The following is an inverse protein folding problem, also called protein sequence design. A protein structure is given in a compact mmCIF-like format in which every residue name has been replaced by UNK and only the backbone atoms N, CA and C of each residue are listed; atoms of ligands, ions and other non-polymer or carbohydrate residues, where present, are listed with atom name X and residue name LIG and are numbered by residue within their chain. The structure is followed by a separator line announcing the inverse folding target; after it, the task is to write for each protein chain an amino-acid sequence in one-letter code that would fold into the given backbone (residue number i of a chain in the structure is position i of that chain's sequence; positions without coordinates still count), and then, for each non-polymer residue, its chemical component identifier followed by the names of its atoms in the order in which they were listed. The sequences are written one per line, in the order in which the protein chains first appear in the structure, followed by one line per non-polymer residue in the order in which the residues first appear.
data_IF_882970493147
#
_entry.id   IF_882970493147
#
_cell.length_a   1.000
_cell.length_b   1.000
_cell.length_c   1.000
_cell.angle_alpha   90.00
_cell.angle_beta   90.00
_cell.angle_gamma   90.00
#
_symmetry.space_group_name_H-M   'P 1'
#
loop_
_entity.id
_entity.type
_entity.pdbx_description
1 polymer ?
#
# COMPACT_ATOMS: atom_id res chain seq x y z
N UNK A 1 -17.32 16.11 -6.96
CA UNK A 1 -15.66 16.64 -7.13
C UNK A 1 -15.34 17.41 -8.04
N UNK A 2 -15.23 18.79 -8.30
CA UNK A 2 -15.01 19.58 -9.68
C UNK A 2 -13.14 19.00 -10.25
N UNK A 3 -14.02 18.68 -11.40
CA UNK A 3 -12.34 18.09 -12.57
C UNK A 3 -11.69 19.33 -12.44
N UNK A 4 -10.10 19.35 -12.05
CA UNK A 4 -9.16 19.73 -12.35
C UNK A 4 -8.47 19.74 -13.82
N UNK A 5 -8.09 20.30 -14.41
CA UNK A 5 -8.02 20.31 -16.11
C UNK A 5 -7.02 19.65 -16.72
N UNK A 6 -5.90 19.70 -15.26
CA UNK A 6 -4.51 19.02 -15.62
C UNK A 6 -4.42 18.04 -14.65
N UNK A 7 -5.27 17.61 -14.28
CA UNK A 7 -5.05 16.31 -13.00
C UNK A 7 -5.48 15.30 -13.88
N UNK A 8 -3.83 14.17 -13.95
CA UNK A 8 -4.45 13.05 -14.07
C UNK A 8 -4.02 12.11 -13.19
N UNK A 9 -5.11 11.31 -12.71
CA UNK A 9 -5.56 10.46 -11.51
C UNK A 9 -4.35 9.26 -11.53
N UNK A 10 -4.22 8.61 -12.85
CA UNK A 10 -3.67 7.39 -13.20
C UNK A 10 -2.33 7.77 -12.89
N UNK A 11 -2.03 8.89 -13.37
CA UNK A 11 -0.47 9.05 -13.01
C UNK A 11 -0.21 9.82 -11.73
N UNK A 12 -0.82 10.25 -10.80
CA UNK A 12 -0.68 10.62 -9.72
C UNK A 12 -0.95 9.14 -8.56
N UNK A 13 -1.44 8.66 -8.36
CA UNK A 13 -1.48 7.29 -8.30
C UNK A 13 -0.52 6.80 -8.27
N UNK A 14 0.08 6.19 -9.62
CA UNK A 14 1.31 5.89 -9.58
C UNK A 14 2.44 6.12 -9.50
N UNK A 15 2.52 8.03 -9.29
CA UNK A 15 3.20 8.78 -8.31
C UNK A 15 3.62 8.44 -6.68
N UNK A 16 2.76 8.28 -6.43
CA UNK A 16 2.33 7.96 -4.79
C UNK A 16 2.78 6.89 -4.52
N UNK A 17 2.42 5.89 -5.09
CA UNK A 17 2.95 4.38 -4.88
C UNK A 17 4.71 4.43 -5.28
N UNK A 18 5.24 4.83 -6.20
CA UNK A 18 6.36 4.86 -6.46
C UNK A 18 7.17 5.61 -5.83
N UNK A 19 6.67 6.99 -4.79
CA UNK A 19 7.16 7.63 -3.82
C UNK A 19 6.99 7.02 -2.02
N UNK A 20 6.05 6.58 -2.04
CA UNK A 20 5.70 6.12 -0.53
C UNK A 20 6.93 4.87 -0.43
N UNK A 21 7.22 4.93 0.92
CA UNK A 21 7.93 4.08 1.86
C UNK A 21 7.68 3.12 2.40
N UNK A 22 6.62 3.86 3.02
CA UNK A 22 5.48 3.05 4.10
C UNK A 22 4.04 3.05 3.87
N UNK A 23 3.20 2.33 3.97
CA UNK A 23 1.99 1.75 4.13
C UNK A 23 1.15 1.19 5.03
N UNK A 24 -0.28 1.69 5.50
CA UNK A 24 -0.90 0.59 6.09
C UNK A 24 -1.46 -0.59 5.48
N UNK A 25 -1.27 -1.34 6.09
CA UNK A 25 -1.28 -3.07 5.58
C UNK A 25 -2.25 -3.54 6.24
N UNK A 26 -3.25 -3.53 5.82
CA UNK A 26 -4.73 -4.48 6.42
C UNK A 26 -4.98 -5.58 6.08
N UNK A 27 -4.91 -6.95 7.20
CA UNK A 27 -4.87 -8.01 6.86
C UNK A 27 -6.46 -8.66 8.01
N UNK A 28 -6.51 -9.68 7.76
CA UNK A 28 -7.82 -10.46 8.48
C UNK A 28 -7.16 -11.43 9.52
N UNK A 29 -7.62 -10.87 11.11
CA UNK A 29 -7.01 -11.96 11.55
C UNK A 29 -7.33 -13.51 11.36
N UNK A 30 -6.41 -14.12 11.46
CA UNK A 30 -7.03 -15.68 11.11
C UNK A 30 -7.91 -16.50 12.19
N UNK A 31 -7.51 -16.19 13.45
CA UNK A 31 -8.73 -17.02 14.35
C UNK A 31 -10.78 -16.21 14.51
N UNK A 32 -10.63 -14.69 14.14
CA UNK A 32 -11.56 -14.01 14.22
C UNK A 32 -12.16 -13.43 12.74
N UNK A 33 -11.40 -13.18 11.78
CA UNK A 33 -11.77 -12.82 10.50
C UNK A 33 -12.12 -11.04 10.83
N UNK A 34 -11.77 -10.41 12.27
CA UNK A 34 -11.72 -8.84 12.11
C UNK A 34 -10.23 -8.58 11.56
N UNK A 35 -10.69 -6.99 11.09
CA UNK A 35 -9.89 -6.56 10.47
C UNK A 35 -8.66 -6.01 10.79
N UNK A 36 -7.14 -6.20 10.57
CA UNK A 36 -6.09 -5.72 11.60
C UNK A 36 -5.08 -5.11 10.92
N UNK A 37 -4.60 -3.76 11.06
CA UNK A 37 -4.21 -2.67 10.07
C UNK A 37 -2.47 -2.71 11.08
N UNK A 38 -1.65 -2.60 10.23
CA UNK A 38 0.24 -2.26 10.93
C UNK A 38 0.45 -1.12 9.83
N UNK A 39 1.12 -0.73 10.11
CA UNK A 39 2.27 -0.05 9.33
C UNK A 39 3.37 -0.94 8.85
N UNK A 40 3.76 -0.96 8.04
CA UNK A 40 4.64 -1.91 6.68
C UNK A 40 5.90 -0.67 6.07
N UNK A 41 6.89 -0.85 5.78
CA UNK A 41 7.97 -0.52 4.63
C UNK A 41 7.56 -1.08 3.45
N UNK A 42 7.18 0.08 2.43
CA UNK A 42 6.65 -0.36 0.95
C UNK A 42 7.99 -0.04 -0.32
N UNK A 43 8.54 -1.37 -0.90
CA UNK A 43 8.89 -0.86 -2.00
C UNK A 43 8.05 -1.12 -3.29
N UNK A 44 8.56 -0.47 -4.71
CA UNK A 44 7.73 -1.28 -6.06
C UNK A 44 8.88 -1.50 -7.01
N UNK A 45 8.45 -2.90 -7.77
CA UNK A 45 9.10 -3.33 -8.49
C UNK A 45 8.66 -2.68 -10.10
N UNK A 46 9.51 -3.04 -11.04
CA UNK A 46 9.48 -1.95 -12.03
C UNK A 46 8.32 -2.08 -13.16
N UNK A 47 7.54 -3.03 -12.40
CA UNK A 47 6.01 -3.18 -13.14
C UNK A 47 4.90 -2.36 -12.33
N UNK A 48 5.50 -1.64 -11.06
CA UNK A 48 4.61 -1.32 -10.31
C UNK A 48 4.07 -1.96 -9.16
N UNK A 49 4.28 -3.22 -9.16
CA UNK A 49 3.21 -3.73 -8.10
C UNK A 49 4.24 -3.96 -6.60
N UNK A 50 3.60 -3.31 -5.80
CA UNK A 50 4.04 -3.41 -4.30
C UNK A 50 5.06 -4.55 -3.40
N UNK A 51 6.26 -4.41 -3.22
CA UNK A 51 7.18 -5.52 -2.11
C UNK A 51 7.25 -4.79 -1.16
N UNK A 52 6.61 -6.24 -0.42
CA UNK A 52 6.80 -5.94 1.22
C UNK A 52 7.91 -7.45 1.49
N UNK A 53 8.52 -6.61 2.68
CA UNK A 53 9.45 -7.54 3.16
C UNK A 53 9.31 -7.94 4.79
N UNK A 54 8.40 -9.29 4.84
CA UNK A 54 7.67 -9.35 6.44
C UNK A 54 8.24 -10.52 6.88
N UNK A 55 8.80 -9.93 8.64
CA UNK A 55 8.88 -11.31 9.40
C UNK A 55 8.32 -12.66 9.29
N UNK A 56 8.57 -13.59 9.45
CA UNK A 56 7.94 -14.50 9.99
C UNK A 56 7.23 -14.70 10.94
N UNK A 57 7.61 -13.43 12.08
CA UNK A 57 7.25 -13.65 13.27
C UNK A 57 5.70 -12.17 13.84
N UNK A 58 5.92 -11.75 12.41
CA UNK A 58 4.82 -10.76 12.55
C UNK A 58 3.32 -10.74 12.49
N UNK A 59 2.52 -10.11 12.67
CA UNK A 59 0.99 -10.68 13.31
C UNK A 59 0.30 -10.15 12.33
N UNK A 60 0.54 -9.45 11.17
CA UNK A 60 -0.33 -9.01 9.62
C UNK A 60 0.43 -9.88 8.76
#
# INVERSE_FOLDING_TARGET
MQSTPDFDPAVAAKKLLREGRSGALATLMQASGDPYCSLVNVATATDGAPLLLISRLAVH
#
